data_IF_055636160061
#
_entry.id   IF_055636160061
#
_cell.length_a   1.000
_cell.length_b   1.000
_cell.length_c   1.000
_cell.angle_alpha   90.00
_cell.angle_beta   90.00
_cell.angle_gamma   90.00
#
_symmetry.space_group_name_H-M   'P 1'
#
loop_
_entity.id
_entity.type
_entity.pdbx_description
1 polymer ?
#
# COMPACT_ATOMS: atom_id res chain seq x y z
N UNK A 1 14.82 8.97 -11.54
CA UNK A 1 13.33 9.44 -11.76
C UNK A 1 12.33 9.33 -10.57
N UNK A 2 10.65 9.78 -10.44
CA UNK A 2 10.39 10.03 -9.15
C UNK A 2 9.20 8.98 -9.12
N UNK A 3 9.08 8.02 -7.99
CA UNK A 3 7.67 6.92 -7.72
C UNK A 3 7.36 7.42 -6.26
N UNK A 4 5.99 8.61 -6.89
CA UNK A 4 5.24 8.71 -5.49
C UNK A 4 4.33 7.51 -5.18
N UNK A 5 4.74 7.50 -3.61
CA UNK A 5 4.24 6.38 -2.69
C UNK A 5 3.05 6.71 -1.94
N UNK A 6 1.85 6.90 -2.24
CA UNK A 6 0.64 7.20 -2.04
C UNK A 6 -0.32 6.47 -1.30
N UNK A 7 -0.25 6.50 0.44
CA UNK A 7 -0.91 5.76 1.27
C UNK A 7 -2.39 6.60 1.08
N UNK A 8 -3.25 5.46 1.00
CA UNK A 8 -5.17 5.64 0.55
C UNK A 8 -5.41 6.67 1.83
N UNK A 9 -6.53 7.82 1.91
CA UNK A 9 -6.86 8.57 3.07
C UNK A 9 -7.53 7.60 4.16
N UNK A 10 -7.79 8.15 5.54
CA UNK A 10 -8.38 7.72 6.40
C UNK A 10 -9.34 6.63 6.57
N UNK A 11 -9.39 5.23 6.46
CA UNK A 11 -10.35 4.34 6.65
C UNK A 11 -11.73 3.91 7.73
N UNK A 12 -12.44 3.96 7.18
CA UNK A 12 -14.05 3.96 7.85
C UNK A 12 -13.71 2.30 8.84
N UNK A 13 -12.76 2.02 9.92
CA UNK A 13 -12.78 1.17 10.51
C UNK A 13 -12.74 1.55 12.12
N UNK A 14 -12.74 0.75 12.99
CA UNK A 14 -12.35 0.76 14.37
C UNK A 14 -10.87 0.63 14.38
N UNK A 15 -10.26 1.23 15.32
CA UNK A 15 -8.88 1.31 15.55
C UNK A 15 -9.12 -0.27 16.49
N UNK A 16 -7.84 -0.64 15.70
CA UNK A 16 -7.81 -2.44 16.27
C UNK A 16 -7.83 -3.37 15.81
N UNK A 17 -9.08 -3.39 14.68
CA UNK A 17 -8.90 -4.23 13.93
C UNK A 17 -8.22 -4.44 12.58
N UNK A 18 -7.70 -5.74 12.61
CA UNK A 18 -6.96 -6.73 11.56
C UNK A 18 -7.94 -5.80 9.96
N UNK A 19 -6.92 -5.32 9.04
CA UNK A 19 -7.61 -4.87 7.91
C UNK A 19 -6.40 -4.95 7.24
N UNK A 20 -6.53 -5.51 5.63
CA UNK A 20 -5.48 -5.53 5.09
C UNK A 20 -6.36 -5.86 3.10
N UNK A 21 -6.77 -6.87 2.75
CA UNK A 21 -7.33 -6.77 1.52
C UNK A 21 -9.20 -6.56 1.83
N UNK A 22 -9.49 -6.63 3.15
CA UNK A 22 -10.77 -6.10 3.28
C UNK A 22 -11.16 -4.76 2.80
N UNK A 23 -12.17 -4.75 1.93
CA UNK A 23 -12.75 -3.91 1.23
C UNK A 23 -13.45 -2.92 2.24
N UNK A 24 -12.78 -1.79 3.01
CA UNK A 24 -13.27 -0.90 3.90
C UNK A 24 -13.57 0.72 2.72
N UNK A 25 -14.04 1.70 2.89
CA UNK A 25 -14.37 2.57 2.60
C UNK A 25 -12.93 3.80 3.49
N UNK A 26 -12.99 4.56 2.83
CA UNK A 26 -12.33 5.77 3.26
C UNK A 26 -13.20 6.98 4.11
N UNK A 27 -12.83 7.88 4.61
CA UNK A 27 -13.59 9.06 4.91
C UNK A 27 -13.37 9.69 3.97
N UNK A 28 -14.74 10.44 3.42
CA UNK A 28 -14.74 11.28 2.24
C UNK A 28 -14.28 12.82 2.21
N UNK A 29 -14.15 12.97 3.62
CA UNK A 29 -13.64 14.38 3.74
C UNK A 29 -11.89 14.46 3.87
N UNK A 30 -11.71 13.35 4.66
CA UNK A 30 -10.14 12.93 4.63
C UNK A 30 -9.59 12.52 3.22
N UNK A 31 -10.12 11.92 2.45
CA UNK A 31 -10.34 11.28 0.98
C UNK A 31 -10.46 12.42 -0.43
N UNK A 32 -11.22 13.58 0.60
CA UNK A 32 -11.09 15.17 -0.36
C UNK A 32 -9.90 15.86 -0.40
N UNK A 33 -9.54 16.13 1.22
CA UNK A 33 -8.38 16.46 1.48
C UNK A 33 -6.61 16.29 1.39
N UNK A 34 -7.00 14.57 0.96
CA UNK A 34 -5.74 14.10 0.27
C UNK A 34 -5.41 14.46 -0.91
N UNK A 35 -6.60 14.16 -1.41
CA UNK A 35 -6.42 14.66 -2.95
C UNK A 35 -6.26 16.09 -3.76
N UNK A 36 -6.96 16.82 -2.44
CA UNK A 36 -6.29 18.49 -3.20
C UNK A 36 -5.17 18.97 -2.69
N UNK A 37 -4.60 18.04 -1.69
CA UNK A 37 -3.33 18.24 -1.58
C UNK A 37 -2.09 17.46 -2.46
N UNK A 38 -2.51 16.36 -2.56
CA UNK A 38 -1.58 15.71 -3.70
C UNK A 38 -1.97 16.34 -4.87
N UNK A 39 -2.69 16.71 -5.47
CA UNK A 39 -3.11 17.50 -6.72
C UNK A 39 -1.85 18.82 -7.24
N UNK A 40 -1.83 19.24 -6.20
CA UNK A 40 -0.64 20.34 -6.47
C UNK A 40 0.74 20.07 -6.09
N UNK A 41 1.08 18.79 -5.77
CA UNK A 41 2.49 18.46 -5.83
C UNK A 41 2.77 17.22 -6.86
N UNK A 42 1.53 16.86 -7.41
CA UNK A 42 2.47 15.73 -8.37
C UNK A 42 2.69 16.63 -9.83
N UNK A 43 3.53 16.14 -10.46
CA UNK A 43 4.28 16.71 -11.97
C UNK A 43 2.86 16.02 -13.28
N UNK A 44 2.76 16.68 -14.17
CA UNK A 44 1.71 17.17 -14.98
C UNK A 44 2.20 15.78 -16.08
N UNK A 45 1.14 14.74 -16.23
CA UNK A 45 1.16 14.13 -17.12
C UNK A 45 2.02 12.93 -16.32
N UNK A 46 1.90 12.70 -14.89
CA UNK A 46 2.45 11.61 -14.70
C UNK A 46 1.36 10.61 -14.79
N UNK A 47 1.84 9.02 -14.52
CA UNK A 47 1.48 7.60 -14.61
C UNK A 47 0.63 7.12 -12.92
N UNK A 48 -0.44 7.22 -13.23
CA UNK A 48 -0.98 6.95 -11.81
C UNK A 48 -1.62 5.41 -11.98
N UNK A 49 -0.84 4.38 -11.16
CA UNK A 49 -1.35 3.01 -10.49
C UNK A 49 -2.24 3.04 -9.29
N UNK A 50 -3.51 2.49 -9.47
CA UNK A 50 -3.69 2.56 -7.85
C UNK A 50 -4.56 0.70 -8.04
N UNK A 51 -4.50 0.89 -6.21
CA UNK A 51 -4.83 -0.72 -5.89
C UNK A 51 -6.52 -0.84 -6.32
N UNK A 52 -7.41 -1.88 -6.59
CA UNK A 52 -8.87 -2.20 -6.80
C UNK A 52 -9.39 -1.65 -5.44
N UNK A 53 -8.88 -1.66 -4.33
CA UNK A 53 -9.84 -1.77 -2.99
C UNK A 53 -9.99 -0.33 -2.62
N UNK A 54 -11.29 -0.13 -2.53
CA UNK A 54 -12.57 1.12 -2.47
C UNK A 54 -11.64 2.47 -2.36
N UNK A 55 -11.08 2.14 -0.81
CA UNK A 55 -10.12 3.44 -0.17
C UNK A 55 -9.10 4.14 -1.33
N UNK A 56 -8.77 3.37 -2.37
CA UNK A 56 -7.62 3.86 -3.15
C UNK A 56 -8.58 4.46 -4.04
N UNK A 57 -9.64 3.35 -4.78
CA UNK A 57 -10.66 4.04 -5.91
C UNK A 57 -10.82 5.55 -5.48
N UNK A 58 -11.55 5.18 -3.82
CA UNK A 58 -12.08 7.04 -4.12
C UNK A 58 -11.21 8.01 -4.05
N UNK A 59 -9.90 7.42 -3.52
CA UNK A 59 -8.97 8.92 -3.78
C UNK A 59 -8.65 8.59 -5.17
N UNK A 60 -7.95 7.94 -5.79
CA UNK A 60 -7.75 8.22 -7.23
C UNK A 60 -9.32 8.82 -7.85
N UNK A 61 -10.62 8.87 -7.88
CA UNK A 61 -11.40 9.10 -8.23
C UNK A 61 -11.56 11.14 -7.86
N UNK A 62 -11.40 11.10 -6.90
CA UNK A 62 -11.43 12.64 -5.91
C UNK A 62 -10.21 13.34 -6.67
N UNK A 63 -8.75 12.52 -7.08
CA UNK A 63 -8.11 13.02 -7.89
C UNK A 63 -8.25 13.35 -8.98
N UNK A 64 -8.94 12.49 -9.97
CA UNK A 64 -8.74 12.62 -11.33
C UNK A 64 -10.03 13.42 -11.77
N UNK A 65 -10.98 14.40 -10.91
CA UNK A 65 -11.65 15.56 -10.96
C UNK A 65 -10.40 16.69 -11.03
N UNK A 66 -9.56 16.31 -10.41
CA UNK A 66 -8.82 17.86 -10.10
C UNK A 66 -7.61 17.78 -10.93
N UNK A 67 -7.64 16.45 -11.22
CA UNK A 67 -6.03 16.12 -12.24
C UNK A 67 -6.57 15.30 -13.75
N UNK A 68 -7.36 16.12 -14.14
CA UNK A 68 -7.56 14.89 -15.53
C UNK A 68 -6.61 14.66 -16.67
N UNK A 69 -5.43 15.13 -16.33
CA UNK A 69 -4.01 14.55 -17.10
C UNK A 69 -3.54 13.51 -17.04
N UNK A 70 -3.42 12.96 -15.44
CA UNK A 70 -3.27 11.89 -15.32
C UNK A 70 -3.82 10.68 -15.96
N UNK A 71 -2.55 9.93 -16.36
CA UNK A 71 -2.98 8.22 -16.99
C UNK A 71 -3.28 7.47 -15.83
N UNK A 72 -4.58 7.01 -15.04
CA UNK A 72 -4.91 6.18 -14.28
C UNK A 72 -5.10 5.01 -14.54
N UNK A 73 -4.80 4.19 -14.11
CA UNK A 73 -5.04 2.38 -14.39
C UNK A 73 -4.80 1.44 -12.85
N UNK A 74 -5.56 0.56 -13.28
CA UNK A 74 -5.76 -0.32 -11.37
C UNK A 74 -4.67 -1.31 -12.52
N UNK A 75 -4.50 -1.90 -10.81
CA UNK A 75 -3.66 -2.82 -10.48
C UNK A 75 -4.05 -3.99 -9.23
N UNK A 76 -4.16 -4.57 -9.41
CA UNK A 76 -4.40 -5.59 -8.46
C UNK A 76 -3.16 -6.61 -7.39
N UNK A 77 -2.02 -5.99 -7.98
CA UNK A 77 -0.79 -6.20 -7.54
C UNK A 77 -0.27 -5.22 -6.38
N UNK A 78 -0.87 -4.40 -6.48
CA UNK A 78 -1.13 -3.01 -5.48
C UNK A 78 -1.83 -3.21 -4.11
N UNK A 79 -2.57 -3.70 -4.17
CA UNK A 79 -3.27 -4.76 -2.89
C UNK A 79 -2.64 -4.70 -1.75
N UNK A 80 -3.66 -4.58 -0.41
CA UNK A 80 -2.22 -4.57 0.53
C UNK A 80 -2.36 -5.34 0.96
N UNK A 81 -1.75 -6.75 2.03
CA UNK A 81 -1.83 -7.69 2.52
C UNK A 81 -2.92 -8.47 2.91
N UNK A 82 -2.93 -9.45 2.31
CA UNK A 82 -4.16 -10.37 2.75
C UNK A 82 -3.96 -11.49 4.01
N UNK A 83 -4.48 -10.38 5.18
CA UNK A 83 -4.66 -11.70 6.49
C UNK A 83 -5.53 -12.69 6.33
N UNK A 84 -6.33 -13.25 5.32
CA UNK A 84 -7.29 -14.27 5.68
C UNK A 84 -8.17 -14.33 6.38
N UNK A 85 -8.36 -15.14 7.34
CA UNK A 85 -8.88 -15.12 8.67
C UNK A 85 -8.99 -14.34 10.08
N UNK A 86 -8.16 -13.68 9.93
CA UNK A 86 -7.55 -12.62 10.73
C UNK A 86 -8.50 -11.22 10.42
N UNK A 87 -9.03 -11.10 9.31
CA UNK A 87 -9.47 -9.86 8.64
C UNK A 87 -10.89 -9.70 9.54
N UNK A 88 -11.15 -8.51 9.78
CA UNK A 88 -12.10 -7.86 10.57
C UNK A 88 -12.07 -8.18 11.87
N UNK A 89 -11.22 -9.04 12.43
CA UNK A 89 -10.95 -9.45 13.66
C UNK A 89 -9.61 -8.07 14.64
N UNK A 90 -10.36 -7.84 16.23
CA UNK A 90 -9.46 -6.94 16.61
C UNK A 90 -7.98 -8.04 17.33
N UNK A 91 -6.86 -7.32 16.63
CA UNK A 91 -5.81 -7.82 17.16
C UNK A 91 -5.60 -8.75 18.19
N UNK A 92 -5.76 -7.88 19.38
CA UNK A 92 -6.03 -8.54 20.34
C UNK A 92 -6.76 -9.94 20.74
N UNK A 93 -7.77 -9.91 19.94
CA UNK A 93 -8.40 -11.18 19.50
C UNK A 93 -7.64 -12.49 19.04
N UNK A 94 -6.89 -12.35 18.26
CA UNK A 94 -6.04 -13.34 17.60
C UNK A 94 -5.17 -14.49 18.40
N UNK A 95 -5.34 -15.39 18.28
CA UNK A 95 -4.57 -16.46 18.83
C UNK A 95 -3.21 -16.08 19.21
N UNK A 96 -2.62 -15.47 20.63
CA UNK A 96 -1.08 -15.68 21.12
C UNK A 96 -0.18 -16.10 20.07
N UNK A 97 -0.25 -17.47 20.12
CA UNK A 97 0.41 -18.81 19.29
C UNK A 97 0.63 -18.03 18.01
N UNK A 98 -1.14 -17.97 17.08
CA UNK A 98 -0.76 -17.45 15.47
C UNK A 98 -0.02 -15.86 15.34
N UNK A 99 0.17 -15.05 16.55
CA UNK A 99 0.83 -13.79 16.15
C UNK A 99 2.33 -14.10 16.57
N UNK A 100 2.69 -15.41 17.75
CA UNK A 100 4.13 -15.56 18.06
C UNK A 100 4.51 -16.60 16.79
N UNK A 101 4.04 -17.04 16.02
CA UNK A 101 4.61 -17.92 15.02
C UNK A 101 5.16 -16.90 13.76
N UNK A 102 3.77 -16.32 13.62
CA UNK A 102 3.79 -15.19 12.59
C UNK A 102 5.35 -14.38 12.92
N UNK A 103 5.50 -13.75 13.88
CA UNK A 103 6.61 -13.16 14.68
C UNK A 103 7.93 -14.04 14.41
N UNK A 104 7.66 -14.71 14.81
CA UNK A 104 9.31 -16.28 14.54
C UNK A 104 9.07 -16.60 12.66
N UNK A 105 8.56 -16.49 11.92
CA UNK A 105 8.54 -16.97 10.46
C UNK A 105 7.86 -15.36 9.74
N UNK A 106 8.61 -14.65 10.04
CA UNK A 106 7.82 -13.22 9.69
C UNK A 106 7.59 -13.09 8.39
N UNK A 107 8.79 -13.41 7.17
CA UNK A 107 8.63 -13.62 6.03
C UNK A 107 7.31 -14.52 5.00
N UNK A 108 7.62 -15.18 6.24
CA UNK A 108 7.34 -16.86 5.45
C UNK A 108 5.51 -17.60 6.22
N UNK A 109 5.24 -17.07 7.09
CA UNK A 109 4.28 -17.67 7.74
C UNK A 109 2.96 -16.53 7.08
N UNK A 110 2.13 -17.82 6.91
CA UNK A 110 0.84 -17.20 6.15
C UNK A 110 -0.49 -16.69 7.27
N UNK A 111 -0.44 -15.22 6.85
CA UNK A 111 -1.47 -14.81 8.17
C UNK A 111 -2.86 -14.97 8.01
N UNK A 112 -3.79 -16.17 8.68
CA UNK A 112 -4.80 -16.34 9.11
C UNK A 112 -4.87 -17.49 7.56
N UNK A 113 -4.20 -18.05 6.98
CA UNK A 113 -4.02 -18.69 6.30
C UNK A 113 -3.72 -18.36 4.63
N UNK A 114 -3.89 -16.79 4.79
CA UNK A 114 -3.97 -16.42 3.33
C UNK A 114 -2.37 -16.21 2.56
N UNK A 115 -2.08 -14.68 2.68
CA UNK A 115 -0.77 -14.23 1.85
C UNK A 115 0.38 -14.18 3.19
N UNK A 116 1.45 -14.50 2.60
CA UNK A 116 2.61 -14.02 3.80
C UNK A 116 3.46 -12.61 3.33
N UNK A 117 4.30 -11.94 4.11
CA UNK A 117 5.17 -10.93 3.65
C UNK A 117 5.92 -10.87 2.47
N UNK A 118 6.44 -12.13 2.16
CA UNK A 118 7.30 -12.51 0.57
C UNK A 118 6.41 -12.79 -0.38
N UNK A 119 5.42 -12.96 -0.33
CA UNK A 119 4.67 -12.96 -1.54
C UNK A 119 4.15 -11.81 -1.55
N UNK A 120 3.78 -10.57 -0.65
CA UNK A 120 3.75 -9.32 -1.03
C UNK A 120 4.91 -8.36 -1.87
N UNK A 121 5.97 -8.83 -1.39
CA UNK A 121 7.18 -8.13 -1.77
C UNK A 121 7.48 -9.10 -3.04
N UNK A 122 6.79 -10.23 -3.53
CA UNK A 122 7.31 -10.82 -4.92
C UNK A 122 6.18 -10.23 -6.13
N UNK A 123 4.86 -9.92 -5.85
CA UNK A 123 4.32 -9.18 -6.43
C UNK A 123 4.13 -7.89 -6.53
N UNK A 124 4.66 -7.07 -5.78
CA UNK A 124 4.93 -5.69 -5.59
C UNK A 124 6.44 -5.72 -6.42
N UNK A 125 7.43 -6.64 -6.52
CA UNK A 125 8.53 -6.58 -7.17
C UNK A 125 8.22 -6.49 -8.05
N UNK A 126 7.49 -7.22 -9.00
CA UNK A 126 6.85 -6.93 -10.76
C UNK A 126 6.79 -6.04 -11.29
N UNK A 127 5.57 -5.58 -10.21
CA UNK A 127 4.80 -3.69 -10.71
C UNK A 127 6.40 -2.75 -10.67
N UNK A 128 7.01 -2.97 -9.42
CA UNK A 128 8.61 -2.23 -8.93
C UNK A 128 9.83 -2.79 -10.66
N UNK A 129 9.74 -3.85 -11.04
CA UNK A 129 10.47 -4.00 -12.01
C UNK A 129 9.83 -3.51 -13.87
N UNK A 130 8.99 -3.50 -13.61
CA UNK A 130 8.05 -2.55 -14.52
C UNK A 130 8.34 -0.66 -14.57
N UNK A 131 8.38 -0.64 -13.44
CA UNK A 131 8.14 0.85 -12.95
C UNK A 131 9.68 1.23 -13.18
N UNK A 132 10.65 0.80 -13.00
CA UNK A 132 12.29 0.60 -13.38
C UNK A 132 12.74 0.92 -14.94
N UNK A 133 12.02 0.40 -15.89
CA UNK A 133 11.93 0.50 -17.11
C UNK A 133 11.54 1.72 -17.58
N UNK A 134 10.35 2.36 -16.73
CA UNK A 134 9.72 3.31 -17.47
C UNK A 134 10.72 4.89 -17.25
N UNK A 135 10.08 5.71 -18.23
CA UNK A 135 10.89 6.95 -17.67
C UNK A 135 9.94 8.02 -17.45
N UNK A 136 8.25 7.65 -17.27
CA UNK A 136 7.81 8.79 -16.95
C UNK A 136 7.79 8.65 -15.39
N UNK A 137 7.36 9.71 -14.44
CA UNK A 137 6.89 10.18 -13.13
C UNK A 137 5.93 9.52 -13.04
N UNK A 138 5.71 8.51 -11.88
CA UNK A 138 4.54 7.64 -11.98
C UNK A 138 4.24 7.66 -9.93
N UNK A 139 3.12 7.63 -9.74
CA UNK A 139 2.35 7.71 -8.70
C UNK A 139 1.52 6.25 -8.15
N UNK A 140 1.84 5.79 -7.29
CA UNK A 140 1.46 4.32 -6.90
C UNK A 140 0.01 4.67 -5.81
N UNK A 141 -1.27 4.66 -5.55
CA UNK A 141 -1.79 5.12 -4.94
C UNK A 141 -2.29 3.49 -4.07
N UNK A 142 -1.82 3.18 -3.02
CA UNK A 142 -1.68 1.91 -2.50
C UNK A 142 -1.95 2.08 -0.67
N UNK A 143 -1.21 1.08 -0.41
CA UNK A 143 -1.23 1.15 1.29
C UNK A 143 0.00 0.70 1.98
N UNK A 144 0.18 0.52 3.28
CA UNK A 144 1.22 0.70 4.21
C UNK A 144 1.89 -0.45 3.68
N UNK A 145 1.62 -1.32 3.62
CA UNK A 145 2.39 -2.62 3.02
C UNK A 145 3.07 -3.25 2.16
N UNK A 146 2.60 -2.44 0.55
CA UNK A 146 3.39 -2.02 -0.09
C UNK A 146 4.32 -1.20 -0.44
N UNK A 147 3.59 0.40 0.16
CA UNK A 147 4.67 0.98 0.85
C UNK A 147 6.67 1.08 1.09
N UNK A 148 5.87 -0.25 2.25
CA UNK A 148 7.44 -0.20 2.94
C UNK A 148 7.90 -1.66 2.08
N UNK A 149 6.67 -2.73 1.28
CA UNK A 149 7.91 -3.56 0.49
C UNK A 149 8.77 -2.34 -0.45
N UNK A 150 8.04 -1.75 -1.39
CA UNK A 150 8.96 -0.76 -2.25
C UNK A 150 10.21 -0.40 -1.99
N UNK A 151 10.11 0.38 -0.78
CA UNK A 151 10.84 1.12 0.23
C UNK A 151 12.09 0.05 0.30
N UNK A 152 12.27 -1.06 0.16
CA UNK A 152 12.76 -2.40 0.49
C UNK A 152 13.78 -2.07 -1.05
N UNK A 153 12.39 -2.88 -1.83
CA UNK A 153 13.17 -2.69 -2.97
C UNK A 153 14.19 -1.84 -3.73
N UNK A 154 13.74 -0.45 -3.43
CA UNK A 154 14.68 0.87 -3.34
C UNK A 154 16.08 0.65 -2.82
N UNK A 155 16.34 -0.28 -1.95
CA UNK A 155 17.53 -0.90 -1.05
C UNK A 155 18.00 -1.65 -2.24
N UNK A 156 17.02 -2.43 -3.09
CA UNK A 156 17.69 -3.75 -3.95
C UNK A 156 17.29 -4.76 -3.10
N UNK A 157 16.73 -4.95 -1.79
CA UNK A 157 16.42 -5.78 -1.29
C UNK A 157 14.81 -6.75 -1.89
N UNK A 158 15.00 -7.95 -1.71
CA UNK A 158 13.97 -8.45 -2.83
C UNK A 158 13.45 -9.83 -2.01
N UNK A 159 14.05 -10.00 -0.75
CA UNK A 159 13.91 -11.07 0.09
C UNK A 159 14.33 -10.44 1.65
N UNK A 160 13.77 -10.92 2.70
CA UNK A 160 13.60 -10.70 4.60
C UNK A 160 13.94 -11.75 5.62
N UNK A 161 14.54 -11.29 5.83
CA UNK A 161 14.80 -13.08 7.05
C UNK A 161 14.14 -12.71 8.36
N UNK A 162 13.72 -11.55 8.60
CA UNK A 162 13.04 -11.36 10.02
C UNK A 162 12.01 -10.31 9.90
N UNK A 163 11.37 -10.00 11.17
CA UNK A 163 10.71 -8.80 10.94
C UNK A 163 11.48 -7.28 11.54
N UNK A 164 12.78 -7.29 11.75
CA UNK A 164 13.37 -6.33 12.06
C UNK A 164 14.04 -5.86 10.88
N UNK A 165 14.06 -6.01 9.67
CA UNK A 165 14.34 -6.19 8.20
C UNK A 165 13.02 -4.99 7.66
N UNK A 166 11.43 -5.05 8.13
CA UNK A 166 10.66 -4.80 7.84
C UNK A 166 10.10 -3.39 7.99
N UNK A 167 10.32 -2.55 7.27
CA UNK A 167 10.22 -0.93 7.63
C UNK A 167 9.34 -0.35 8.86
N UNK A 168 9.58 0.28 9.46
CA UNK A 168 8.58 0.23 10.84
C UNK A 168 7.86 1.44 10.42
N UNK A 169 7.82 2.90 9.74
CA UNK A 169 7.16 4.12 9.11
C UNK A 169 6.77 3.79 8.42
N UNK A 170 5.89 4.41 8.05
CA UNK A 170 4.98 4.16 6.52
C UNK A 170 4.22 6.01 6.52
N UNK A 171 4.31 6.43 5.27
CA UNK A 171 3.39 7.63 5.39
C UNK A 171 2.16 7.78 6.40
N UNK A 172 1.85 8.84 6.66
CA UNK A 172 -0.03 8.88 7.49
C UNK A 172 -0.82 8.92 6.37
N UNK A 173 -1.96 8.25 7.12
CA UNK A 173 -3.05 8.39 5.39
C UNK A 173 -3.22 9.65 5.02
N UNK A 174 -3.63 9.43 3.56
CA UNK A 174 -3.57 10.65 2.72
C UNK A 174 -2.32 11.13 2.56
N UNK A 175 -0.89 10.75 2.90
CA UNK A 175 -0.27 11.57 2.74
C UNK A 175 1.39 10.57 2.18
N UNK A 176 2.54 10.85 1.22
CA UNK A 176 3.18 9.80 0.17
C UNK A 176 4.39 10.38 1.24
N UNK A 177 5.55 9.20 0.30
CA UNK A 177 6.69 9.42 -0.12
C UNK A 177 6.99 9.25 -1.10
N UNK A 178 8.13 9.87 -1.61
CA UNK A 178 8.89 10.36 -2.81
C UNK A 178 10.20 9.15 -2.90
N UNK A 179 10.10 8.10 -3.87
CA UNK A 179 11.47 7.62 -4.18
C UNK A 179 12.42 8.20 -5.33
N UNK A 180 13.40 8.31 -5.36
CA UNK A 180 14.38 8.86 -6.74
C UNK A 180 15.25 7.43 -7.16
N UNK A 181 14.80 6.90 -8.53
CA UNK A 181 15.55 5.80 -8.99
C UNK A 181 16.78 7.07 -10.18
#
# INVERSE_FOLDING_TARGET
>A
MTLWLVRHAQPLIEAGICYGALDVAADALATQTAAQNLASELPLGARLLYSPLQRCVQLQRALQVLRPDLACQMDARLVEMNFGSWEGQRWDAIARAELDAWTQEFATWRCGGAECVQDVMTRVAAVWDEYCGQQQPTVWLTHAGVIRASTLLAQGKRHIADASQWPQTAPAWGRWSALQN
#
